data_IF_895045001213
#
_entry.id   IF_895045001213
#
_cell.length_a   1.000
_cell.length_b   1.000
_cell.length_c   1.000
_cell.angle_alpha   90.00
_cell.angle_beta   90.00
_cell.angle_gamma   90.00
#
_symmetry.space_group_name_H-M   'P 1'
#
loop_
_entity.id
_entity.type
_entity.pdbx_description
1 polymer ?
#
# COMPACT_ATOMS: atom_id res chain seq x y z
N UNK A 1 22.51 1.97 -11.63
CA UNK A 1 22.04 2.87 -11.09
C UNK A 1 20.61 2.18 -10.48
N UNK A 2 20.34 2.50 -8.77
CA UNK A 2 18.92 2.26 -8.45
C UNK A 2 18.59 3.55 -8.56
N UNK A 3 17.43 3.48 -9.08
CA UNK A 3 16.45 4.93 -8.96
C UNK A 3 15.13 4.27 -7.89
N UNK A 4 14.62 5.03 -7.09
CA UNK A 4 13.31 4.85 -6.15
C UNK A 4 14.01 3.86 -5.56
N UNK A 5 15.04 3.38 -4.71
CA UNK A 5 15.35 2.42 -4.19
C UNK A 5 14.71 1.58 -2.86
N UNK A 6 13.88 2.68 -1.83
CA UNK A 6 12.55 2.52 -1.15
C UNK A 6 11.68 1.66 -1.89
N UNK A 7 10.95 2.16 -2.95
CA UNK A 7 10.09 1.50 -3.64
C UNK A 7 10.15 0.06 -4.00
N UNK A 8 11.00 0.28 -4.21
CA UNK A 8 11.75 -1.35 -5.08
C UNK A 8 11.75 -2.38 -4.04
N UNK A 9 12.02 -1.83 -2.39
CA UNK A 9 11.91 -2.74 -1.42
C UNK A 9 10.54 -2.98 -0.76
N UNK A 10 9.94 -2.03 -1.00
CA UNK A 10 8.50 -2.21 -0.80
C UNK A 10 7.42 -3.00 -1.57
N UNK A 11 7.79 -3.21 -2.98
CA UNK A 11 7.61 -4.39 -3.62
C UNK A 11 8.00 -5.66 -3.50
N UNK A 12 9.17 -6.03 -2.84
CA UNK A 12 9.61 -7.06 -2.48
C UNK A 12 10.60 -7.62 -3.05
N UNK A 13 11.39 -7.01 -4.07
CA UNK A 13 12.44 -6.75 -5.55
C UNK A 13 13.81 -7.15 -4.53
N UNK A 14 13.77 -7.18 -3.33
CA UNK A 14 14.88 -7.16 -2.31
C UNK A 14 15.97 -8.26 -3.26
N UNK A 15 15.45 -9.89 -3.29
CA UNK A 15 16.15 -10.71 -3.59
C UNK A 15 16.60 -10.74 -4.89
N UNK A 16 15.73 -10.11 -5.44
CA UNK A 16 15.90 -9.47 -7.08
C UNK A 16 16.84 -8.68 -7.81
N UNK A 17 17.48 -7.65 -6.77
CA UNK A 17 17.74 -6.59 -6.64
C UNK A 17 19.74 -7.17 -5.94
N UNK A 18 19.47 -7.88 -5.14
CA UNK A 18 20.83 -8.54 -4.79
C UNK A 18 21.31 -9.75 -5.98
N UNK A 19 20.28 -10.57 -6.79
CA UNK A 19 20.71 -11.24 -7.67
C UNK A 19 20.94 -10.38 -9.15
N UNK A 20 20.49 -9.52 -9.37
CA UNK A 20 20.73 -8.72 -10.46
C UNK A 20 22.39 -8.14 -10.33
N UNK A 21 22.70 -7.45 -8.54
CA UNK A 21 24.19 -7.20 -8.20
C UNK A 21 25.73 -8.32 -8.68
N UNK A 22 24.83 -9.28 -8.15
CA UNK A 22 25.70 -10.99 -8.04
C UNK A 22 26.28 -10.83 -9.82
N UNK A 23 25.47 -10.69 -10.57
CA UNK A 23 25.65 -11.02 -12.38
C UNK A 23 26.49 -9.86 -12.10
N UNK A 24 26.48 -8.64 -11.69
CA UNK A 24 27.48 -7.43 -12.42
C UNK A 24 29.30 -7.37 -11.95
N UNK A 25 29.99 -6.94 -12.18
CA UNK A 25 30.72 -6.76 -12.29
C UNK A 25 31.24 -6.16 -10.64
N UNK A 26 32.35 -7.08 -9.80
CA UNK A 26 32.68 -6.26 -8.58
C UNK A 26 32.96 -5.34 -8.76
N UNK A 27 33.95 -4.68 -9.72
CA UNK A 27 34.18 -3.30 -9.55
C UNK A 27 32.64 -2.15 -10.83
N UNK A 28 32.53 -1.95 -9.79
CA UNK A 28 31.37 -0.83 -10.83
C UNK A 28 30.78 0.02 -9.65
N UNK A 29 30.70 1.29 -10.36
CA UNK A 29 30.16 2.69 -10.07
C UNK A 29 28.68 2.03 -9.26
N UNK A 30 27.97 2.17 -8.27
CA UNK A 30 26.53 2.48 -7.48
C UNK A 30 26.56 3.59 -7.63
N UNK A 31 25.43 3.94 -8.03
CA UNK A 31 24.36 5.18 -7.74
C UNK A 31 23.29 5.03 -7.20
N UNK A 32 22.91 5.28 -5.81
CA UNK A 32 21.15 4.82 -5.18
C UNK A 32 20.81 6.22 -4.76
N UNK A 33 19.05 6.39 -5.79
CA UNK A 33 18.39 7.23 -5.31
C UNK A 33 17.35 6.56 -4.27
N UNK A 34 17.01 7.76 -3.49
CA UNK A 34 15.87 7.22 -2.90
C UNK A 34 15.03 8.34 -1.94
N UNK A 35 13.49 8.52 -1.77
CA UNK A 35 13.19 9.50 -1.21
C UNK A 35 12.54 9.19 0.46
N UNK A 36 13.15 8.30 0.64
CA UNK A 36 12.91 7.96 1.60
C UNK A 36 14.24 6.87 2.02
N UNK A 37 14.52 7.16 3.43
CA UNK A 37 15.92 5.94 3.93
C UNK A 37 15.26 5.44 5.32
N UNK A 38 14.75 4.37 5.42
CA UNK A 38 14.27 3.81 6.25
C UNK A 38 15.34 2.84 6.59
N UNK A 39 15.44 2.10 7.97
CA UNK A 39 16.59 1.25 7.90
C UNK A 39 16.84 -0.28 7.35
N UNK A 40 15.69 -0.79 6.12
CA UNK A 40 15.75 -1.37 5.29
C UNK A 40 16.92 -0.83 3.97
N UNK A 41 16.80 0.27 3.49
CA UNK A 41 17.02 0.93 2.94
C UNK A 41 18.71 1.28 3.12
N UNK A 42 19.30 1.84 4.38
CA UNK A 42 20.31 1.97 4.60
C UNK A 42 21.18 0.69 4.30
N UNK A 43 20.50 -0.14 5.26
CA UNK A 43 20.82 -1.77 4.69
C UNK A 43 21.57 -1.80 3.57
N UNK A 44 20.53 -1.91 2.78
CA UNK A 44 20.64 -2.03 0.98
C UNK A 44 21.89 -1.21 0.72
N UNK A 45 21.60 -0.10 1.12
CA UNK A 45 22.98 0.88 0.66
C UNK A 45 24.16 0.70 0.80
N UNK A 46 24.34 0.44 2.04
CA UNK A 46 25.52 -0.39 2.90
C UNK A 46 26.16 -1.57 2.30
N UNK A 47 25.38 -2.45 2.04
CA UNK A 47 25.43 -3.56 1.30
C UNK A 47 25.96 -3.01 -0.65
N UNK A 48 25.54 -2.19 -1.21
CA UNK A 48 25.65 -2.32 -2.58
C UNK A 48 26.90 -1.01 -2.89
N UNK A 49 26.70 0.39 -2.23
CA UNK A 49 27.95 1.10 -2.34
C UNK A 49 29.00 0.90 -1.65
N UNK A 50 30.08 1.61 -2.16
CA UNK A 50 31.62 1.70 -1.72
C UNK A 50 31.65 3.22 -1.58
N UNK A 51 31.96 3.49 -0.58
CA UNK A 51 32.54 5.13 0.61
C UNK A 51 31.51 5.99 -0.51
N UNK A 52 30.20 5.97 0.02
CA UNK A 52 29.44 6.71 -1.51
C UNK A 52 29.51 8.30 -0.89
N UNK A 53 29.48 9.11 -1.94
CA UNK A 53 28.70 10.63 -1.40
C UNK A 53 27.43 10.98 -1.11
N UNK A 54 27.22 10.83 -0.34
CA UNK A 54 25.81 11.50 0.66
C UNK A 54 25.21 12.77 0.12
N UNK A 55 24.14 12.70 -0.76
CA UNK A 55 23.42 13.59 -0.67
C UNK A 55 22.29 13.68 -0.46
N UNK A 56 21.55 14.67 0.37
CA UNK A 56 20.17 15.16 1.14
C UNK A 56 19.51 16.05 0.60
N UNK A 57 18.80 15.80 0.08
CA UNK A 57 17.69 16.86 -0.54
C UNK A 57 16.66 17.27 1.00
N UNK A 58 16.34 18.43 1.22
CA UNK A 58 15.07 18.67 1.89
C UNK A 58 13.89 17.85 1.29
N UNK A 59 13.01 17.43 1.82
CA UNK A 59 11.70 16.69 2.05
C UNK A 59 10.96 17.48 1.00
N UNK A 60 10.75 16.86 0.30
CA UNK A 60 9.46 17.87 -0.96
C UNK A 60 8.70 17.98 -0.08
N UNK A 61 8.43 19.42 0.12
CA UNK A 61 7.18 20.01 -0.20
C UNK A 61 6.02 19.76 -0.71
N UNK A 62 4.69 19.61 -0.76
CA UNK A 62 3.47 19.70 -1.99
C UNK A 62 3.55 20.88 -2.20
N UNK A 63 3.51 21.50 -3.42
CA UNK A 63 3.49 22.98 -4.26
C UNK A 63 2.13 23.57 -3.84
N UNK A 64 2.50 25.02 -3.46
CA UNK A 64 1.37 25.87 -2.60
C UNK A 64 0.11 26.02 -3.27
N UNK A 65 0.15 25.84 -4.77
CA UNK A 65 -0.83 25.99 -5.69
C UNK A 65 -1.71 24.62 -5.58
N UNK A 66 -1.29 23.66 -4.61
CA UNK A 66 -1.96 22.59 -4.67
C UNK A 66 -3.46 22.57 -3.52
N UNK A 67 -4.85 23.17 -3.85
CA UNK A 67 -5.60 23.20 -2.61
C UNK A 67 -5.83 21.74 -2.17
N UNK A 68 -5.46 21.74 -0.71
CA UNK A 68 -5.50 20.38 0.07
C UNK A 68 -7.17 20.50 0.92
N UNK A 69 -7.99 19.46 0.60
CA UNK A 69 -8.96 18.88 1.70
C UNK A 69 -9.03 17.81 1.85
N UNK A 70 -9.08 17.53 3.47
CA UNK A 70 -9.59 16.53 3.96
C UNK A 70 -10.26 16.24 4.54
N UNK A 71 -11.62 14.80 4.20
CA UNK A 71 -12.81 14.79 5.07
C UNK A 71 -12.66 13.28 5.87
N UNK A 72 -12.96 13.43 6.88
CA UNK A 72 -13.40 12.59 7.71
C UNK A 72 -14.48 11.72 7.89
N UNK A 73 -14.56 10.53 7.26
CA UNK A 73 -15.64 9.70 6.59
C UNK A 73 -15.35 8.15 7.20
N UNK A 74 -16.94 8.05 7.26
CA UNK A 74 -16.55 6.06 7.80
C UNK A 74 -16.34 5.37 5.74
N UNK A 75 -16.23 4.20 6.53
CA UNK A 75 -15.41 3.30 4.98
C UNK A 75 -17.19 3.15 3.76
N UNK A 76 -18.35 3.21 4.85
CA UNK A 76 -19.70 2.70 4.16
C UNK A 76 -19.98 4.15 3.16
N UNK A 77 -19.48 5.07 3.90
CA UNK A 77 -19.76 6.22 3.03
C UNK A 77 -19.35 6.84 2.05
N UNK A 78 -17.88 6.77 2.36
CA UNK A 78 -16.99 7.05 0.94
C UNK A 78 -17.39 6.94 -0.10
N UNK A 79 -18.14 6.15 -1.03
CA UNK A 79 -18.13 6.19 -2.50
C UNK A 79 -19.28 7.30 -2.75
N UNK A 80 -20.41 7.31 -1.15
CA UNK A 80 -21.50 8.41 -1.35
C UNK A 80 -20.35 9.88 -1.29
N UNK A 81 -19.58 9.88 -1.03
CA UNK A 81 -18.47 11.30 -0.32
C UNK A 81 -17.73 11.67 -1.63
N UNK A 82 -17.77 10.68 -2.18
CA UNK A 82 -16.71 10.81 -3.27
C UNK A 82 -17.72 11.00 -4.82
N UNK A 83 -18.81 10.66 -4.54
CA UNK A 83 -19.96 11.07 -5.66
C UNK A 83 -20.14 12.66 -5.48
N UNK A 84 -20.49 12.96 -4.32
CA UNK A 84 -20.87 14.35 -4.11
C UNK A 84 -20.25 15.26 -4.34
N UNK A 85 -18.64 15.36 -3.52
CA UNK A 85 -17.57 15.80 -4.49
C UNK A 85 -17.28 16.20 -5.33
N UNK A 86 -17.37 15.07 -6.18
CA UNK A 86 -17.00 15.21 -7.83
C UNK A 86 -18.53 15.90 -8.61
N UNK A 87 -19.45 15.63 -8.05
CA UNK A 87 -21.06 16.44 -8.45
C UNK A 87 -20.60 17.85 -8.14
N UNK A 88 -19.90 18.33 -6.88
CA UNK A 88 -19.85 19.34 -6.42
C UNK A 88 -18.63 20.20 -7.92
N UNK A 89 -17.93 19.62 -8.40
CA UNK A 89 -16.44 20.04 -8.88
C UNK A 89 -17.20 20.29 -10.55
N UNK A 90 -17.93 19.65 -10.73
CA UNK A 90 -18.72 19.55 -12.16
C UNK A 90 -18.09 19.21 -13.20
N UNK A 91 -17.74 19.66 -14.29
CA UNK A 91 -17.03 19.12 -15.51
C UNK A 91 -15.04 18.51 -15.28
N UNK A 92 -15.34 17.90 -14.38
CA UNK A 92 -13.78 17.15 -14.30
C UNK A 92 -13.44 17.00 -15.32
N UNK A 93 -12.15 17.28 -15.71
CA UNK A 93 -11.63 17.01 -17.25
C UNK A 93 -10.78 16.10 -16.81
N UNK A 94 -10.09 15.86 -15.32
CA UNK A 94 -8.71 14.74 -15.34
C UNK A 94 -8.69 14.38 -13.80
N UNK A 95 -9.15 13.17 -13.81
CA UNK A 95 -9.06 13.18 -11.95
C UNK A 95 -8.39 11.62 -11.32
N UNK A 96 -7.44 11.33 -10.48
CA UNK A 96 -7.19 9.93 -10.58
C UNK A 96 -7.48 10.02 -9.00
N UNK A 97 -7.81 8.74 -8.82
CA UNK A 97 -8.23 8.58 -7.29
C UNK A 97 -7.44 7.09 -6.95
N UNK A 98 -6.94 6.98 -5.89
CA UNK A 98 -5.66 6.30 -5.54
C UNK A 98 -6.44 5.60 -4.29
N UNK A 99 -6.05 4.15 -4.32
CA UNK A 99 -6.68 3.12 -3.33
C UNK A 99 -5.47 2.33 -3.05
N UNK A 100 -5.53 1.67 -1.70
CA UNK A 100 -4.35 0.89 -1.19
C UNK A 100 -4.68 -0.45 -1.88
N UNK A 101 -5.59 -0.87 -2.31
CA UNK A 101 -6.53 -2.53 -2.45
C UNK A 101 -6.88 -2.26 -3.85
N UNK A 102 -6.68 -3.22 -4.37
CA UNK A 102 -6.73 -4.14 -5.71
C UNK A 102 -8.92 -4.33 -5.86
N UNK A 103 -9.03 -4.90 -4.76
CA UNK A 103 -10.37 -4.99 -4.47
C UNK A 103 -10.85 -3.16 -4.56
N UNK A 104 -10.31 -2.34 -3.79
CA UNK A 104 -10.96 -1.02 -3.89
C UNK A 104 -11.19 -0.60 -4.78
N UNK A 105 -10.17 -0.65 -5.80
CA UNK A 105 -9.86 -0.39 -7.01
C UNK A 105 -11.14 -1.09 -7.91
N UNK A 106 -11.14 -2.26 -8.33
CA UNK A 106 -12.51 -2.50 -8.71
C UNK A 106 -13.86 -1.90 -8.45
N UNK A 107 -14.17 -2.10 -6.79
CA UNK A 107 -15.36 -1.15 -6.57
C UNK A 107 -15.32 0.04 -7.08
N UNK A 108 -14.56 0.82 -6.36
CA UNK A 108 -14.48 2.41 -6.52
C UNK A 108 -15.06 2.49 -8.36
N UNK A 109 -13.99 2.00 -9.26
CA UNK A 109 -14.16 1.99 -10.47
C UNK A 109 -15.56 1.78 -10.46
N UNK A 110 -16.14 0.51 -10.81
CA UNK A 110 -17.66 0.27 -10.83
C UNK A 110 -18.73 0.90 -10.31
N UNK A 111 -18.78 1.71 -9.11
CA UNK A 111 -19.59 2.80 -8.81
C UNK A 111 -19.21 3.82 -9.51
N UNK A 112 -18.36 4.58 -10.02
CA UNK A 112 -18.20 5.76 -11.13
C UNK A 112 -18.53 4.97 -12.37
N UNK A 113 -18.83 4.13 -12.71
CA UNK A 113 -19.41 3.89 -14.19
C UNK A 113 -20.80 3.68 -13.69
N UNK A 114 -21.13 3.48 -12.84
CA UNK A 114 -22.99 3.23 -12.85
C UNK A 114 -23.36 4.15 -12.19
N UNK A 115 -22.85 5.39 -11.90
CA UNK A 115 -23.05 6.69 -12.00
C UNK A 115 -23.03 7.34 -13.45
N UNK A 116 -22.87 6.50 -14.66
CA UNK A 116 -22.89 6.97 -16.10
C UNK A 116 -21.05 7.94 -15.85
N UNK A 117 -19.99 7.77 -15.12
CA UNK A 117 -19.05 8.32 -15.40
C UNK A 117 -18.10 7.98 -16.33
N UNK A 118 -17.14 8.51 -16.78
CA UNK A 118 -15.99 7.30 -17.76
C UNK A 118 -14.86 7.25 -17.36
N UNK A 119 -14.87 6.16 -16.69
CA UNK A 119 -13.67 5.71 -15.77
C UNK A 119 -13.12 4.44 -16.06
N UNK A 120 -11.77 4.03 -15.87
CA UNK A 120 -11.34 3.01 -16.20
C UNK A 120 -10.07 2.29 -14.47
N UNK A 121 -10.27 1.73 -14.47
CA UNK A 121 -9.32 0.87 -13.25
C UNK A 121 -7.86 0.45 -13.95
N UNK A 122 -6.78 0.75 -12.86
CA UNK A 122 -5.11 0.34 -13.18
C UNK A 122 -4.93 -0.21 -12.26
N UNK A 123 -4.53 -1.46 -12.07
CA UNK A 123 -3.59 -2.57 -10.88
C UNK A 123 -2.91 -3.33 -11.23
N UNK A 124 -1.97 -4.01 -10.60
CA UNK A 124 -1.09 -4.96 -10.84
C UNK A 124 -1.35 -5.88 -11.50
N UNK A 125 -2.87 -6.47 -12.13
CA UNK A 125 -3.66 -7.37 -12.25
C UNK A 125 -3.42 -7.16 -14.18
N UNK A 126 -3.41 -6.03 -14.86
CA UNK A 126 -3.38 -5.78 -15.69
C UNK A 126 -1.91 -6.26 -16.57
N UNK A 127 -1.74 -6.52 -17.72
CA UNK A 127 -0.45 -6.68 -18.52
C UNK A 127 0.08 -5.40 -19.01
N UNK A 128 1.67 -5.20 -19.29
CA UNK A 128 1.96 -3.94 -19.71
C UNK A 128 1.73 -3.02 -20.98
N UNK A 129 0.56 -4.47 -21.61
CA UNK A 129 0.01 -3.41 -23.00
C UNK A 129 -1.40 -2.96 -22.78
N UNK A 130 -2.31 -3.87 -21.96
CA UNK A 130 -3.18 -3.15 -21.13
C UNK A 130 -3.10 -1.79 -20.23
N UNK A 131 -2.08 -1.74 -19.51
CA UNK A 131 -1.70 -0.42 -18.65
C UNK A 131 -1.17 0.50 -19.75
N UNK A 132 -0.54 0.43 -20.73
CA UNK A 132 -0.19 1.71 -21.58
C UNK A 132 -1.44 1.90 -22.35
N UNK A 133 -2.41 1.17 -23.19
CA UNK A 133 -3.78 1.43 -23.47
C UNK A 133 -4.22 2.39 -22.27
N UNK A 134 -4.69 1.88 -21.49
CA UNK A 134 -6.11 2.45 -20.08
C UNK A 134 -4.88 3.93 -19.97
N UNK A 135 -2.92 4.10 -19.90
CA UNK A 135 -2.54 5.30 -19.18
C UNK A 135 -2.59 6.14 -20.44
N UNK A 136 -2.63 5.65 -22.03
CA UNK A 136 -2.95 6.28 -23.00
C UNK A 136 -4.32 6.91 -23.34
N UNK A 137 -5.08 5.97 -23.43
CA UNK A 137 -6.83 6.63 -23.11
C UNK A 137 -7.25 7.83 -22.19
N UNK A 138 -6.35 7.83 -21.04
CA UNK A 138 -6.59 8.70 -20.34
C UNK A 138 -6.17 10.45 -20.41
N UNK A 139 -4.64 9.95 -21.01
CA UNK A 139 -3.98 10.96 -21.11
C UNK A 139 -4.48 11.89 -22.63
N UNK A 140 -5.19 10.96 -23.56
CA UNK A 140 -5.91 11.65 -24.52
C UNK A 140 -7.37 11.68 -24.27
N UNK A 141 -7.90 11.34 -23.04
CA UNK A 141 -9.22 12.49 -22.43
C UNK A 141 -10.50 11.40 -23.09
N UNK A 142 -10.36 9.97 -23.44
CA UNK A 142 -11.30 9.03 -23.60
C UNK A 142 -12.22 8.74 -22.42
N UNK A 143 -11.44 8.82 -21.19
CA UNK A 143 -11.95 8.95 -20.12
C UNK A 143 -11.35 9.95 -19.28
N UNK A 144 -12.45 10.48 -18.07
CA UNK A 144 -11.67 11.24 -17.62
C UNK A 144 -11.41 11.24 -15.54
N UNK A 145 -11.88 9.60 -15.49
CA UNK A 145 -11.40 9.07 -14.11
C UNK A 145 -10.82 8.15 -14.11
N UNK A 146 -9.82 7.90 -13.54
CA UNK A 146 -8.49 7.12 -13.01
C UNK A 146 -8.26 6.55 -12.10
N UNK A 147 -8.60 5.22 -11.89
CA UNK A 147 -8.57 4.64 -10.64
C UNK A 147 -7.67 3.93 -10.21
N UNK A 148 -6.79 3.72 -9.50
CA UNK A 148 -5.56 3.42 -9.44
C UNK A 148 -5.07 2.62 -7.56
N UNK A 149 -4.39 1.47 -7.93
CA UNK A 149 -3.56 1.48 -6.67
C UNK A 149 -1.99 1.80 -6.70
N UNK A 150 -1.89 1.97 -5.59
CA UNK A 150 -0.25 3.06 -4.95
C UNK A 150 0.83 2.38 -6.18
N UNK A 151 0.65 1.37 -5.90
CA UNK A 151 2.09 0.53 -6.68
C UNK A 151 2.00 1.25 -8.06
N UNK A 152 1.20 0.98 -9.33
CA UNK A 152 0.85 0.91 -10.11
C UNK A 152 0.95 2.75 -10.72
N UNK A 153 0.73 3.39 -10.06
CA UNK A 153 0.86 4.89 -9.71
C UNK A 153 2.32 5.32 -9.76
N UNK A 154 3.54 4.76 -8.99
CA UNK A 154 4.21 4.96 -8.95
C UNK A 154 5.21 4.84 -10.23
N UNK A 155 5.96 5.73 -10.70
CA UNK A 155 6.24 6.02 -12.12
C UNK A 155 5.43 5.99 -13.31
N UNK A 156 4.75 5.78 -13.05
CA UNK A 156 3.89 6.50 -14.08
C UNK A 156 3.75 8.05 -14.60
N UNK A 157 4.01 8.51 -15.50
CA UNK A 157 3.92 9.81 -15.32
C UNK A 157 3.16 10.05 -16.20
N UNK A 158 1.78 10.78 -15.86
CA UNK A 158 0.45 11.53 -16.06
C UNK A 158 0.79 12.43 -14.62
N UNK A 159 1.19 13.87 -15.77
CA UNK A 159 1.25 14.85 -15.03
C UNK A 159 0.19 16.00 -15.34
N UNK A 160 -0.57 16.46 -14.75
CA UNK A 160 -1.17 17.68 -15.47
C UNK A 160 -2.84 17.34 -14.85
N UNK A 161 -2.76 16.95 -13.83
CA UNK A 161 -4.43 15.64 -13.42
C UNK A 161 -4.94 16.99 -12.53
N UNK A 162 -6.13 17.41 -12.76
CA UNK A 162 -7.01 18.48 -12.50
C UNK A 162 -7.56 18.43 -10.73
N UNK A 163 -7.57 16.91 -10.61
CA UNK A 163 -8.29 16.65 -8.69
C UNK A 163 -7.38 15.24 -9.02
N UNK A 164 -6.75 15.01 -7.92
CA UNK A 164 -5.92 13.80 -7.26
C UNK A 164 -6.82 13.47 -5.61
N UNK A 165 -7.35 12.14 -5.62
CA UNK A 165 -8.24 12.03 -4.50
C UNK A 165 -7.48 11.15 -3.92
N UNK A 166 -7.17 10.56 -2.76
CA UNK A 166 -6.33 9.76 -1.79
C UNK A 166 -7.51 8.93 -1.29
N UNK A 167 -8.98 8.08 -2.00
CA UNK A 167 -9.76 7.58 -1.18
C UNK A 167 -9.34 6.43 -0.25
N UNK A 168 -8.04 6.35 0.08
CA UNK A 168 -7.50 5.63 0.84
C UNK A 168 -6.23 6.09 1.78
N UNK A 169 -6.05 6.89 3.14
CA UNK A 169 -4.79 7.38 3.35
C UNK A 169 -3.66 6.31 3.06
N UNK A 170 -2.63 7.74 2.03
CA UNK A 170 -1.17 6.69 1.87
C UNK A 170 -1.09 5.88 3.34
N UNK A 171 0.08 5.37 3.39
CA UNK A 171 0.94 4.27 4.53
C UNK A 171 1.72 5.34 5.04
N UNK A 172 2.64 5.85 3.84
CA UNK A 172 3.70 6.60 4.20
C UNK A 172 3.59 8.10 3.76
N UNK A 173 4.13 8.83 4.48
CA UNK A 173 3.51 10.77 4.00
C UNK A 173 4.14 10.67 3.01
N UNK A 174 5.61 10.63 2.81
CA UNK A 174 6.12 11.23 1.49
C UNK A 174 5.48 10.38 -0.22
N UNK A 175 4.57 9.23 0.29
CA UNK A 175 3.76 8.73 -1.00
C UNK A 175 2.38 10.15 -1.07
N UNK A 176 2.26 10.76 0.20
CA UNK A 176 1.32 11.58 -0.27
C UNK A 176 1.93 12.90 -0.98
N UNK A 177 3.08 12.78 -0.82
CA UNK A 177 3.30 14.20 -1.33
C UNK A 177 3.64 13.94 -2.70
N UNK A 178 4.49 12.66 -3.30
CA UNK A 178 4.10 12.13 -4.46
C UNK A 178 2.75 11.76 -5.66
N UNK A 179 1.83 11.59 -4.41
CA UNK A 179 0.52 11.37 -5.52
C UNK A 179 0.19 12.98 -5.83
N UNK A 180 -0.17 13.52 -4.68
CA UNK A 180 -0.57 14.85 -5.01
C UNK A 180 0.50 16.09 -6.11
N UNK A 181 1.62 15.67 -5.78
CA UNK A 181 2.39 16.46 -7.09
C UNK A 181 2.15 15.86 -8.56
N UNK A 182 1.37 15.03 -8.57
CA UNK A 182 0.28 15.00 -10.16
C UNK A 182 -0.49 15.72 -10.21
N UNK A 183 -0.54 16.50 -10.05
CA UNK A 183 -1.60 17.92 -9.85
C UNK A 183 -0.11 19.08 -9.83
N UNK A 184 -1.30 20.43 -10.30
CA UNK A 184 -0.32 21.83 -9.60
C UNK A 184 1.36 22.02 -10.46
N UNK A 185 1.35 21.39 -11.63
CA UNK A 185 2.77 21.49 -12.32
C UNK A 185 2.53 22.71 -13.17
N UNK A 186 3.41 23.50 -13.65
CA UNK A 186 3.81 24.43 -14.36
C UNK A 186 2.56 25.77 -14.19
N UNK A 187 2.94 25.68 -12.54
CA UNK A 187 1.94 27.08 -12.49
C UNK A 187 0.39 26.71 -12.04
N UNK A 188 -0.06 26.04 -12.80
CA UNK A 188 -1.44 25.72 -12.52
C UNK A 188 -1.75 25.75 -10.74
N UNK A 189 -3.09 25.56 -10.61
CA UNK A 189 -4.16 25.34 -9.63
C UNK A 189 -4.41 24.03 -9.79
N UNK A 190 -4.28 23.42 -8.36
CA UNK A 190 -4.41 21.82 -8.51
C UNK A 190 -5.66 21.55 -6.80
N UNK A 191 -6.20 20.38 -7.11
CA UNK A 191 -7.33 20.01 -6.05
C UNK A 191 -6.74 18.42 -5.80
N UNK A 192 -6.33 18.28 -4.74
CA UNK A 192 -6.01 17.47 -3.56
C UNK A 192 -7.12 16.71 -2.64
N UNK A 193 -8.03 15.95 -2.82
CA UNK A 193 -8.97 14.99 -1.73
C UNK A 193 -8.19 14.45 -0.98
N UNK A 194 -8.67 14.33 0.63
CA UNK A 194 -8.06 12.92 0.97
C UNK A 194 -9.42 12.43 2.20
N UNK A 195 -9.89 11.20 1.87
CA UNK A 195 -10.68 10.57 2.80
C UNK A 195 -10.12 9.69 4.00
N UNK A 196 -10.26 10.29 4.92
CA UNK A 196 -9.37 9.71 5.99
C UNK A 196 -10.74 8.54 7.20
N UNK A 197 -10.73 7.82 7.07
CA UNK A 197 -11.31 6.44 8.26
C UNK A 197 -10.87 6.80 9.16
N UNK A 198 -11.32 5.65 10.46
CA UNK A 198 -10.94 6.74 11.93
C UNK A 198 -9.54 5.74 12.36
N UNK A 199 -9.29 4.23 11.48
CA UNK A 199 -8.30 4.23 11.40
C UNK A 199 -7.32 4.35 10.13
N UNK A 200 -7.18 5.54 9.99
CA UNK A 200 -6.27 6.37 9.12
C UNK A 200 -6.01 7.61 9.72
N UNK A 201 -6.82 7.94 10.63
CA UNK A 201 -6.51 9.44 11.80
C UNK A 201 -4.91 9.43 11.70
N UNK A 202 -4.08 8.38 12.59
CA UNK A 202 -2.91 8.86 12.75
C UNK A 202 -2.08 8.79 11.63
N UNK A 203 -2.12 8.22 10.63
CA UNK A 203 -1.73 7.88 9.61
C UNK A 203 -2.01 9.68 8.53
N UNK A 204 -2.39 10.15 8.28
CA UNK A 204 -3.33 10.98 8.02
C UNK A 204 -2.21 12.63 9.00
N UNK A 205 -2.09 12.20 10.44
CA UNK A 205 -1.20 13.18 11.16
C UNK A 205 -0.23 12.83 10.87
N UNK A 206 0.77 11.89 10.65
CA UNK A 206 1.95 11.62 10.38
C UNK A 206 2.35 12.75 8.71
N UNK A 207 1.37 12.29 8.17
CA UNK A 207 1.18 13.76 6.67
C UNK A 207 1.27 15.02 7.18
N UNK A 208 0.11 15.64 7.85
CA UNK A 208 0.42 16.88 8.02
C UNK A 208 1.76 16.92 9.02
N UNK A 209 2.22 16.41 9.81
CA UNK A 209 3.60 16.33 10.28
C UNK A 209 4.82 17.07 9.51
N UNK A 210 4.97 15.44 8.52
CA UNK A 210 5.73 15.88 7.48
C UNK A 210 5.78 17.20 6.11
N UNK A 211 4.57 17.44 6.30
CA UNK A 211 4.26 18.60 5.32
C UNK A 211 4.29 20.22 6.14
N UNK A 212 4.46 20.15 7.49
CA UNK A 212 4.70 21.12 8.30
C UNK A 212 3.08 21.89 8.21
N UNK A 213 2.05 21.57 7.96
CA UNK A 213 1.19 22.12 7.39
C UNK A 213 -0.32 21.44 7.95
N UNK A 214 -1.23 22.06 8.52
CA UNK A 214 -2.52 21.60 9.10
C UNK A 214 -3.34 21.84 7.28
N UNK A 215 -4.14 20.72 7.26
CA UNK A 215 -4.78 20.50 5.81
C UNK A 215 -6.40 20.44 6.48
N UNK A 216 -6.95 21.55 5.47
CA UNK A 216 -8.65 21.77 5.58
C UNK A 216 -9.47 21.06 5.92
N UNK A 217 -10.22 20.80 6.94
CA UNK A 217 -11.16 19.16 6.99
C UNK A 217 -12.45 20.25 6.86
N UNK A 218 -13.17 20.08 5.61
CA UNK A 218 -14.24 20.49 5.74
C UNK A 218 -15.77 19.56 6.45
N UNK A 219 -16.92 20.18 6.23
CA UNK A 219 -17.51 19.27 6.97
C UNK A 219 -18.21 18.14 6.34
N UNK A 220 -18.72 17.41 6.59
CA UNK A 220 -19.34 16.23 5.71
C UNK A 220 -20.87 16.72 5.01
N UNK A 221 -20.67 16.94 3.59
CA UNK A 221 -21.95 16.95 3.41
C UNK A 221 -22.95 15.88 3.13
N UNK A 222 -24.37 16.16 2.87
CA UNK A 222 -25.57 15.55 2.90
C UNK A 222 -25.75 14.22 4.33
N UNK A 223 -25.20 14.98 5.42
CA UNK A 223 -25.69 13.92 6.64
C UNK A 223 -24.58 12.99 6.50
N UNK A 224 -23.75 12.66 6.19
CA UNK A 224 -22.77 11.82 5.96
C UNK A 224 -21.62 11.63 7.11
N UNK A 225 -21.82 10.40 7.96
CA UNK A 225 -21.06 10.23 9.48
C UNK A 225 -18.94 9.76 8.75
N UNK A 226 -19.07 10.63 9.98
CA UNK A 226 -17.43 10.33 10.40
C UNK A 226 -16.72 10.04 11.27
N UNK A 227 -15.38 9.64 12.03
CA UNK A 227 -15.20 10.10 13.06
C UNK A 227 -14.05 11.60 13.69
N UNK A 228 -13.99 11.54 14.57
CA UNK A 228 -13.32 12.62 14.98
C UNK A 228 -11.86 12.53 14.82
N UNK A 229 -11.51 13.69 14.12
CA UNK A 229 -9.77 13.89 14.26
C UNK A 229 -9.01 14.05 15.11
N UNK A 230 -8.32 13.12 15.72
CA UNK A 230 -7.67 13.06 17.33
C UNK A 230 -6.51 11.86 16.95
N UNK A 231 -5.09 12.58 15.99
CA UNK A 231 -4.11 12.18 15.91
C UNK A 231 -3.50 11.89 17.14
N UNK A 232 -2.52 10.76 17.72
CA UNK A 232 -1.81 10.42 18.55
C UNK A 232 -2.58 10.04 19.84
N UNK A 233 -4.00 9.91 19.55
CA UNK A 233 -4.54 9.72 20.98
C UNK A 233 -4.67 7.56 20.60
N UNK A 234 -4.19 6.94 21.48
CA UNK A 234 -4.39 5.83 21.09
C UNK A 234 -5.54 5.20 21.54
N UNK A 235 -6.38 4.54 20.84
CA UNK A 235 -7.78 4.56 20.20
C UNK A 235 -7.56 3.28 22.11
N UNK A 236 -8.19 3.89 22.79
CA UNK A 236 -8.67 2.66 24.17
C UNK A 236 -9.52 1.62 23.50
N UNK A 237 -9.04 0.69 23.22
CA UNK A 237 -9.44 -0.56 21.95
C UNK A 237 -10.87 -1.20 23.79
N UNK A 238 -11.95 -1.38 22.92
CA UNK A 238 -13.03 -1.48 23.96
C UNK A 238 -12.71 -3.46 24.05
N UNK A 239 -12.16 -3.89 25.36
CA UNK A 239 -12.07 -5.10 25.88
C UNK A 239 -11.37 -5.51 27.50
N UNK A 240 -12.10 -3.85 27.97
CA UNK A 240 -12.41 -3.70 29.55
C UNK A 240 -13.02 -5.07 30.02
N UNK A 241 -12.96 -6.50 29.99
CA UNK A 241 -13.97 -7.58 31.00
C UNK A 241 -13.25 -7.65 32.31
N UNK A 242 -13.99 -6.31 32.61
CA UNK A 242 -13.83 -6.57 34.77
C UNK A 242 -13.72 -7.89 35.20
N UNK A 243 -12.18 -8.02 35.11
CA UNK A 243 -12.08 -9.14 36.38
C UNK A 243 -11.77 -8.93 37.48
N UNK A 244 -13.16 -8.62 38.12
CA UNK A 244 -12.94 -9.24 39.44
C UNK A 244 -12.12 -10.38 40.10
N UNK A 245 -11.63 -9.52 41.17
CA UNK A 245 -10.29 -10.55 41.96
C UNK A 245 -9.45 -9.59 42.47
N UNK A 246 -9.57 -9.17 43.94
CA UNK A 246 -9.86 -10.16 45.01
C UNK A 246 -8.98 -10.61 45.64
N UNK A 247 -8.29 -9.87 46.48
CA UNK A 247 -7.71 -10.63 47.86
C UNK A 247 -6.36 -10.70 47.59
N UNK A 248 -5.38 -10.23 48.74
CA UNK A 248 -4.26 -10.72 49.40
C UNK A 248 -3.19 -9.98 49.00
N UNK A 249 -2.28 -9.31 49.95
CA UNK A 249 -0.89 -8.62 50.27
C UNK A 249 0.24 -10.02 50.27
N UNK A 250 1.05 -9.25 50.77
CA UNK A 250 2.97 -10.10 50.97
C UNK A 250 3.18 -10.32 49.86
N UNK A 251 4.39 -10.23 49.57
CA UNK A 251 5.43 -9.52 50.63
C UNK A 251 6.54 -9.74 49.78
N UNK A 252 8.15 -8.88 49.75
CA UNK A 252 9.12 -8.74 49.48
C UNK A 252 9.89 -9.66 50.01
N UNK A 253 10.64 -10.18 49.22
CA UNK A 253 11.98 -11.06 48.93
C UNK A 253 12.97 -10.70 48.45
N UNK A 254 14.19 -9.94 48.96
CA UNK A 254 15.52 -9.91 48.49
C UNK A 254 15.78 -11.21 48.23
N UNK A 255 16.35 -11.65 47.22
CA UNK A 255 17.46 -12.60 47.22
C UNK A 255 19.08 -12.27 46.68
N UNK A 256 19.98 -11.91 47.76
CA UNK A 256 21.11 -12.02 47.99
C UNK A 256 21.98 -13.20 47.87
N UNK A 257 22.62 -14.01 46.80
CA UNK A 257 23.97 -14.49 47.15
C UNK A 257 23.64 -16.07 47.06
N UNK A 258 24.32 -16.64 46.85
CA UNK A 258 24.12 -17.91 46.90
C UNK A 258 25.18 -18.78 45.26
N UNK A 259 26.37 -18.52 45.76
CA UNK A 259 27.12 -20.71 44.76
C UNK A 259 26.67 -21.26 45.25
N UNK A 260 27.05 -22.72 44.46
CA UNK A 260 26.88 -23.84 44.45
C UNK A 260 26.78 -24.49 43.36
N UNK A 261 28.15 -25.20 42.73
CA UNK A 261 28.14 -26.14 41.70
C UNK A 261 27.27 -27.85 41.96
N UNK A 262 27.68 -27.91 41.14
CA UNK A 262 26.76 -29.44 40.58
C UNK A 262 26.13 -30.14 39.09
N UNK A 263 27.07 -30.68 38.97
CA UNK A 263 27.36 -31.77 37.63
C UNK A 263 25.51 -31.88 37.32
N UNK A 264 25.07 -32.21 35.97
CA UNK A 264 24.55 -33.11 35.68
C UNK A 264 24.37 -33.37 33.85
N UNK A 265 25.33 -33.86 33.11
CA UNK A 265 25.04 -34.87 32.35
C UNK A 265 23.86 -34.43 31.07
N UNK A 266 24.52 -33.72 29.54
CA UNK A 266 24.12 -34.07 27.95
C UNK A 266 23.20 -35.43 28.42
N UNK A 267 22.26 -35.17 27.60
CA UNK A 267 21.18 -35.65 26.79
C UNK A 267 21.56 -36.59 25.22
N UNK A 268 21.67 -37.40 25.07
CA UNK A 268 21.53 -38.18 23.40
C UNK A 268 20.44 -37.57 22.57
N UNK A 269 20.86 -37.11 21.47
CA UNK A 269 20.00 -37.45 20.29
C UNK A 269 19.30 -39.14 19.80
N UNK A 270 18.02 -39.38 19.91
CA UNK A 270 17.43 -40.41 19.57
C UNK A 270 17.14 -40.26 18.11
N UNK A 271 17.54 -41.12 16.89
CA UNK A 271 17.28 -41.13 15.57
C UNK A 271 15.96 -42.75 15.12
N UNK A 272 14.93 -42.49 15.30
CA UNK A 272 14.13 -43.45 14.34
C UNK A 272 13.02 -43.16 13.68
N UNK A 273 13.65 -42.63 12.47
CA UNK A 273 12.54 -42.66 11.47
C UNK A 273 12.56 -44.02 10.98
N UNK A 274 11.42 -44.98 10.97
CA UNK A 274 10.90 -45.89 10.52
C UNK A 274 9.92 -45.80 9.53
N UNK A 275 10.12 -46.04 8.00
CA UNK A 275 9.70 -46.69 7.13
C UNK A 275 7.80 -47.02 7.43
N UNK A 276 6.86 -46.74 6.69
CA UNK A 276 5.74 -47.23 6.45
C UNK A 276 5.85 -47.46 4.42
N UNK A 277 5.58 -49.12 4.68
CA UNK A 277 5.25 -49.14 3.04
C UNK A 277 3.80 -49.22 3.50
N UNK A 278 3.26 -49.11 1.74
CA UNK A 278 2.19 -49.25 1.56
C UNK A 278 1.07 -50.72 2.17
N UNK A 279 -0.26 -50.84 1.85
CA UNK A 279 -1.27 -52.01 1.77
C UNK A 279 -1.68 -51.61 0.11
N UNK A 280 -2.11 -52.38 -0.28
CA UNK A 280 -2.68 -52.71 -1.66
C UNK A 280 -3.83 -53.33 -1.34
N UNK A 281 -5.03 -53.17 -1.76
CA UNK A 281 -6.47 -53.71 -2.44
C UNK A 281 -6.86 -52.75 -3.61
N UNK A 282 -6.93 -52.75 -4.58
CA UNK A 282 -7.37 -54.85 -5.03
C UNK A 282 -8.99 -54.34 -5.82
N UNK A 283 -9.32 -54.10 -7.10
CA UNK A 283 -10.72 -54.52 -7.53
C UNK A 283 -11.70 -53.41 -8.06
N UNK A 284 -12.30 -53.30 -8.92
CA UNK A 284 -12.21 -54.16 -10.40
C UNK A 284 -13.04 -53.66 -11.08
N UNK A 285 -13.29 -53.46 -12.75
CA UNK A 285 -13.75 -53.73 -13.59
C UNK A 285 -14.17 -52.44 -14.26
N UNK A 286 -13.79 -52.24 -15.27
CA UNK A 286 -14.21 -52.47 -16.79
C UNK A 286 -15.33 -51.90 -17.82
N UNK A 287 -15.15 -51.53 -19.24
CA UNK A 287 -16.23 -50.97 -19.63
C UNK A 287 -16.30 -49.55 -20.13
N UNK A 288 -16.43 -49.02 -21.25
CA UNK A 288 -15.73 -49.49 -22.47
C UNK A 288 -16.79 -48.20 -23.42
N UNK A 289 -16.18 -48.00 -24.77
CA UNK A 289 -17.19 -47.74 -25.58
C UNK A 289 -15.56 -46.57 -26.21
N UNK A 290 -15.01 -46.61 -27.46
CA UNK A 290 -14.51 -45.97 -28.30
C UNK A 290 -15.32 -46.16 -29.40
N UNK A 291 -15.95 -45.21 -29.58
CA UNK A 291 -16.50 -44.53 -30.97
C UNK A 291 -15.76 -43.00 -31.82
N UNK A 292 -15.29 -43.97 -32.59
CA UNK A 292 -14.79 -43.24 -33.98
C UNK A 292 -15.76 -42.58 -35.12
N UNK A 293 -16.45 -41.20 -35.65
CA UNK A 293 -17.02 -41.01 -36.28
C UNK A 293 -16.60 -39.89 -37.40
N UNK A 294 -16.11 -40.66 -38.28
CA UNK A 294 -15.65 -39.32 -39.34
C UNK A 294 -17.14 -38.87 -40.21
N UNK A 295 -17.22 -37.55 -40.80
CA UNK A 295 -17.84 -36.91 -42.06
C UNK A 295 -17.79 -35.48 -42.01
N UNK A 296 -17.04 -35.16 -42.88
CA UNK A 296 -16.80 -33.52 -43.46
C UNK A 296 -17.81 -33.70 -44.40
N UNK A 297 -18.10 -33.03 -45.47
CA UNK A 297 -17.94 -31.14 -45.36
C UNK A 297 -19.57 -30.68 -45.94
N UNK A 298 -19.49 -29.91 -45.90
CA UNK A 298 -20.26 -28.17 -46.35
C UNK A 298 -19.77 -26.62 -45.73
#
# INVERSE_FOLDING_TARGET
>A
ILDEADRMLDMGFHDDIMKIVELTPKSRQTMLFSATMPPKIRKLAEKLLNNPINVEIAVSKPSENIKQLAYLVNDDHKDRLLELLMEEQGDVSSCIIFCSRKSAVKSVNRTLQKKGWKSRAISSDLDQKEREDVLSGFRNKKFNFLVATDVMSRGIDIDNIEIVVNYEVPKDAEDYVHRIGRTARAGASGLAITLINGFDVNGFGDIEKLIEKTIEKPALPGGLRGPEYNPGEKRSGGGGRGRQGGGGGKKRFDNKGGSGGGDRKKRPFNPNWKKRKNPSSGSGGNSGGAASGNSNPS
#
